data_IF_958601499549
#
_entry.id   IF_958601499549
#
_cell.length_a   1.000
_cell.length_b   1.000
_cell.length_c   1.000
_cell.angle_alpha   90.00
_cell.angle_beta   90.00
_cell.angle_gamma   90.00
#
_symmetry.space_group_name_H-M   'P 1'
#
loop_
_entity.id
_entity.type
_entity.pdbx_description
1 polymer ?
#
# COMPACT_ATOMS: atom_id res chain seq x y z
N UNK A 1 -25.69 18.65 1.46
CA UNK A 1 -24.70 17.94 1.93
C UNK A 1 -24.14 16.97 1.01
N UNK A 2 -23.19 17.19 0.22
CA UNK A 2 -22.95 16.32 -0.77
C UNK A 2 -21.01 16.82 -1.00
N UNK A 3 -21.01 18.40 -1.21
CA UNK A 3 -19.47 18.58 -1.37
C UNK A 3 -18.59 17.98 -0.08
N UNK A 4 -18.86 17.79 1.03
CA UNK A 4 -17.97 17.04 2.09
C UNK A 4 -17.64 15.67 2.05
N UNK A 5 -18.59 14.71 1.33
CA UNK A 5 -18.36 13.49 0.36
C UNK A 5 -17.68 13.51 -1.08
N UNK A 6 -17.68 14.33 -1.40
CA UNK A 6 -17.02 14.80 -2.49
C UNK A 6 -15.50 15.26 -2.63
N UNK A 7 -15.28 15.61 -1.13
CA UNK A 7 -14.06 15.86 -0.56
C UNK A 7 -13.43 15.33 -0.11
N UNK A 8 -13.66 14.28 0.73
CA UNK A 8 -13.44 13.39 1.22
C UNK A 8 -12.68 12.13 0.21
N UNK A 9 -13.75 11.91 -1.05
CA UNK A 9 -13.26 10.85 -1.92
C UNK A 9 -12.24 11.34 -2.71
N UNK A 10 -12.07 13.28 -2.83
CA UNK A 10 -10.57 13.86 -3.57
C UNK A 10 -9.55 13.75 -2.68
N UNK A 11 -9.61 13.74 -1.48
CA UNK A 11 -9.02 13.82 -0.38
C UNK A 11 -8.24 12.48 -0.08
N UNK A 12 -9.04 11.56 -0.63
CA UNK A 12 -8.74 10.00 -0.50
C UNK A 12 -8.14 9.93 -1.58
N UNK A 13 -8.31 10.02 -2.61
CA UNK A 13 -7.55 9.87 -4.03
C UNK A 13 -6.47 10.89 -4.12
N UNK A 14 -6.31 11.88 -3.67
CA UNK A 14 -4.64 12.32 -3.73
C UNK A 14 -3.88 11.42 -2.82
N UNK A 15 -4.43 11.18 -1.39
CA UNK A 15 -3.59 10.09 -0.67
C UNK A 15 -3.02 8.93 -1.13
N UNK A 16 -3.99 8.13 -1.72
CA UNK A 16 -3.66 7.64 -2.46
C UNK A 16 -2.75 7.50 -3.35
N UNK A 17 -3.09 8.35 -4.39
CA UNK A 17 -1.75 8.62 -5.19
C UNK A 17 -0.54 9.18 -4.99
N UNK A 18 -0.19 9.76 -3.78
CA UNK A 18 1.25 9.81 -2.84
C UNK A 18 1.29 8.48 -2.13
N UNK A 19 0.26 7.35 -1.74
CA UNK A 19 0.57 6.76 -1.14
C UNK A 19 1.97 5.61 -1.99
N UNK A 20 0.73 5.27 -3.25
CA UNK A 20 1.44 4.81 -4.58
C UNK A 20 2.83 4.68 -5.08
N UNK A 21 2.88 6.54 -5.39
CA UNK A 21 4.12 7.54 -5.41
C UNK A 21 5.36 6.84 -4.53
N UNK A 22 4.84 6.57 -2.97
CA UNK A 22 5.87 6.76 -2.26
C UNK A 22 6.24 5.09 -2.05
N UNK A 23 5.49 4.10 -2.18
CA UNK A 23 5.19 2.53 -2.20
C UNK A 23 6.58 2.44 -3.35
N UNK A 24 5.98 3.05 -4.65
CA UNK A 24 6.60 2.94 -6.06
C UNK A 24 8.16 3.03 -5.91
N UNK A 25 8.44 4.36 -5.01
CA UNK A 25 10.40 4.72 -4.40
C UNK A 25 10.78 4.20 -3.72
N UNK A 26 10.19 3.59 -2.46
CA UNK A 26 10.51 2.85 -1.76
C UNK A 26 10.72 1.11 -2.49
N UNK A 27 9.80 0.74 -3.10
CA UNK A 27 10.39 -0.37 -3.67
C UNK A 27 11.36 -0.57 -4.74
N UNK A 28 11.69 0.90 -5.32
CA UNK A 28 12.64 0.66 -6.10
C UNK A 28 13.66 0.82 -5.47
N UNK A 29 13.71 1.44 -4.39
CA UNK A 29 15.17 1.95 -3.47
C UNK A 29 15.61 0.96 -2.50
N UNK A 30 14.45 -0.16 -1.68
CA UNK A 30 14.89 -1.46 -0.93
C UNK A 30 15.09 -2.62 -1.99
N UNK A 31 14.55 -2.62 -2.86
CA UNK A 31 14.28 -3.47 -3.76
C UNK A 31 13.06 -4.93 -3.16
N UNK A 32 12.63 -4.13 -2.77
CA UNK A 32 11.71 -4.87 -2.30
C UNK A 32 10.15 -4.90 -2.67
N UNK A 33 9.35 -5.81 -2.49
CA UNK A 33 7.73 -5.72 -2.67
C UNK A 33 7.42 -4.92 -1.19
N UNK A 34 6.48 -4.07 -2.05
CA UNK A 34 6.06 -3.08 -1.18
C UNK A 34 4.01 -3.22 -1.51
N UNK A 35 3.47 -3.05 -0.89
CA UNK A 35 1.35 -2.94 -0.88
C UNK A 35 1.24 -1.31 -0.53
N UNK A 36 0.10 -0.95 -0.92
CA UNK A 36 -0.66 -0.36 -0.61
C UNK A 36 -2.39 -0.68 -0.20
N UNK A 37 -2.55 -0.90 0.99
CA UNK A 37 -4.00 -1.28 1.85
C UNK A 37 -4.26 -0.14 1.72
N UNK A 38 -5.60 -0.81 1.50
CA UNK A 38 -6.64 0.96 2.81
C UNK A 38 -7.54 0.27 4.07
N UNK A 39 -6.71 0.99 4.97
CA UNK A 39 -6.75 0.69 6.30
C UNK A 39 -7.55 1.89 6.90
N UNK A 40 -8.99 1.47 7.54
CA UNK A 40 -10.07 2.36 7.69
C UNK A 40 -10.24 3.59 7.38
N UNK A 41 -10.06 3.51 6.08
CA UNK A 41 -10.88 4.47 5.16
C UNK A 41 -9.55 5.24 4.68
N UNK A 42 -8.21 5.10 5.06
CA UNK A 42 -7.21 5.85 4.58
C UNK A 42 -6.02 4.74 3.73
N UNK A 43 -5.22 4.93 2.87
CA UNK A 43 -4.56 4.25 1.53
C UNK A 43 -3.23 4.44 2.46
N UNK A 44 -2.52 3.30 2.89
CA UNK A 44 -1.41 2.87 3.79
C UNK A 44 -0.32 2.16 2.82
N UNK A 45 0.94 2.99 2.61
CA UNK A 45 2.15 1.74 2.11
C UNK A 45 2.54 1.09 3.24
N UNK A 46 2.80 -0.58 2.77
CA UNK A 46 3.38 -1.44 3.71
C UNK A 46 4.47 -2.10 2.85
N UNK A 47 5.39 -1.95 4.16
CA UNK A 47 6.52 -3.35 3.10
C UNK A 47 5.81 -4.67 3.39
N UNK A 48 6.49 -5.98 2.49
CA UNK A 48 5.65 -7.25 3.00
C UNK A 48 6.39 -7.60 4.09
N UNK A 49 7.29 -7.02 4.87
CA UNK A 49 7.97 -7.15 6.42
C UNK A 49 6.72 -6.46 7.00
N UNK A 50 6.77 -5.34 6.73
CA UNK A 50 5.81 -4.49 7.74
C UNK A 50 4.16 -5.40 7.64
N UNK A 51 3.84 -5.78 7.01
CA UNK A 51 2.81 -6.61 6.30
C UNK A 51 2.91 -7.81 7.65
N UNK A 52 4.18 -8.66 7.30
CA UNK A 52 4.06 -9.60 8.39
C UNK A 52 4.45 -9.08 10.10
N UNK A 53 4.64 -7.87 10.25
CA UNK A 53 4.53 -7.71 11.16
C UNK A 53 3.41 -6.61 12.18
N UNK A 54 2.67 -5.94 11.21
CA UNK A 54 1.22 -5.80 11.33
C UNK A 54 0.43 -7.17 11.91
N UNK A 55 0.72 -7.74 11.08
CA UNK A 55 -0.05 -9.08 11.61
C UNK A 55 0.06 -9.95 13.11
N UNK A 56 1.52 -9.75 13.44
CA UNK A 56 2.13 -10.13 14.65
C UNK A 56 1.95 -9.10 15.82
N UNK A 57 2.00 -8.17 15.49
CA UNK A 57 1.51 -6.97 16.31
C UNK A 57 -0.20 -7.00 16.35
N UNK A 58 -0.89 -7.94 16.11
CA UNK A 58 -2.03 -8.36 16.27
C UNK A 58 -3.70 -7.07 16.29
N UNK A 59 -2.83 -6.15 15.26
CA UNK A 59 -3.79 -5.43 15.19
C UNK A 59 -4.73 -5.06 13.60
N UNK A 60 -4.69 -6.61 12.93
CA UNK A 60 -5.76 -6.77 12.42
C UNK A 60 -5.83 -8.50 12.73
N UNK A 61 -7.16 -8.66 13.72
CA UNK A 61 -7.99 -10.09 13.70
C UNK A 61 -8.29 -10.22 12.57
N UNK A 62 -7.41 -11.34 11.96
CA UNK A 62 -8.76 -12.13 10.58
C UNK A 62 -7.39 -12.05 9.08
N UNK A 63 -6.51 -11.22 9.52
CA UNK A 63 -5.95 -10.43 7.99
C UNK A 63 -4.17 -11.37 8.31
N UNK A 64 -4.63 -12.53 7.76
CA UNK A 64 -3.76 -13.19 6.38
C UNK A 64 -2.86 -12.32 5.48
N UNK A 65 -1.27 -12.44 5.64
CA UNK A 65 -0.38 -11.71 4.58
C UNK A 65 -1.47 -12.35 2.93
N UNK A 66 -1.84 -13.06 2.61
CA UNK A 66 -2.84 -13.18 1.16
C UNK A 66 -3.77 -12.63 1.28
N UNK A 67 -4.51 -12.55 2.32
CA UNK A 67 -5.90 -11.92 2.44
C UNK A 67 -5.60 -10.28 2.11
N UNK A 68 -4.23 -9.52 2.64
CA UNK A 68 -3.89 -8.90 2.83
C UNK A 68 -3.60 -8.07 1.17
N UNK A 69 -2.74 -9.27 0.40
CA UNK A 69 -2.47 -8.85 -0.95
C UNK A 69 -3.63 -9.10 -1.52
N UNK A 70 -4.70 -9.91 -1.61
CA UNK A 70 -5.66 -10.06 -2.34
C UNK A 70 -6.88 -8.08 -1.99
N UNK A 71 -6.89 -7.90 -0.96
CA UNK A 71 -7.67 -6.64 -0.80
C UNK A 71 -6.59 -5.42 -1.20
N UNK A 72 -5.20 -5.10 -1.30
CA UNK A 72 -4.19 -4.55 -1.62
C UNK A 72 -4.87 -3.63 -2.83
N UNK A 73 -5.01 -2.29 -3.28
CA UNK A 73 -5.40 -1.65 -4.30
C UNK A 73 -3.54 -1.32 -4.96
N UNK A 74 -2.60 -1.96 -4.68
CA UNK A 74 -1.36 -1.98 -5.78
C UNK A 74 -0.45 -2.54 -4.94
N UNK A 75 0.12 -3.01 -5.91
CA UNK A 75 1.44 -3.96 -5.27
C UNK A 75 2.42 -3.22 -6.63
N UNK A 76 3.09 -2.49 -5.14
CA UNK A 76 4.62 -2.42 -6.14
C UNK A 76 5.47 -3.00 -5.72
N UNK A 77 5.97 -3.85 -7.63
CA UNK A 77 7.02 -5.10 -7.57
C UNK A 77 8.43 -4.22 -8.03
N UNK A 78 9.54 -4.38 -7.51
CA UNK A 78 11.04 -3.42 -7.55
C UNK A 78 10.72 -3.86 -9.37
N UNK A 79 10.70 -2.73 -10.35
CA UNK A 79 11.77 -3.21 -11.81
C UNK A 79 12.61 -3.92 -11.91
N UNK A 80 12.49 -4.76 -12.50
CA UNK A 80 14.04 -5.55 -12.62
C UNK A 80 15.12 -5.17 -13.16
N UNK A 81 16.33 -5.08 -12.82
CA UNK A 81 17.25 -4.71 -13.08
C UNK A 81 17.20 -4.81 -14.56
N UNK A 82 17.25 -4.26 -15.23
CA UNK A 82 17.67 -4.63 -16.78
C UNK A 82 18.90 -5.35 -16.79
N UNK A 83 19.44 -6.47 -16.74
CA UNK A 83 20.71 -7.19 -17.05
C UNK A 83 21.19 -5.79 -18.15
N UNK A 84 22.45 -5.49 -17.64
CA UNK A 84 22.96 -4.48 -18.72
C UNK A 84 23.24 -5.40 -19.90
N UNK A 85 23.77 -5.29 -20.75
CA UNK A 85 23.52 -5.31 -21.96
C UNK A 85 24.98 -4.93 -22.91
#
# INVERSE_FOLDING_TARGET
>A
MVIFDYFRALLFDWRKKRAISEARRSADLYRKKFLVLVYQGRPVCVSMQGVKQLIRQKRFPGLTAEKARQIAIYEATPKPLRPCS
#
